data_IF_913563425361
#
_entry.id   IF_913563425361
#
_cell.length_a   1.000
_cell.length_b   1.000
_cell.length_c   1.000
_cell.angle_alpha   90.00
_cell.angle_beta   90.00
_cell.angle_gamma   90.00
#
_symmetry.space_group_name_H-M   'P 1'
#
loop_
_entity.id
_entity.type
_entity.pdbx_description
1 polymer ?
#
# COMPACT_ATOMS: atom_id res chain seq x y z
N UNK A 1 15.04 4.11 22.19
CA UNK A 1 15.48 2.74 21.91
C UNK A 1 15.05 1.99 23.12
N UNK A 2 15.62 1.80 24.28
CA UNK A 2 14.45 1.19 25.57
C UNK A 2 12.98 1.40 25.80
N UNK A 3 13.06 2.98 25.32
CA UNK A 3 11.33 3.43 25.98
C UNK A 3 10.35 3.16 25.05
N UNK A 4 10.85 2.92 23.90
CA UNK A 4 9.45 2.36 22.56
C UNK A 4 9.39 0.59 23.19
N UNK A 5 10.18 0.00 23.41
CA UNK A 5 10.21 -1.07 23.81
C UNK A 5 9.22 -1.57 25.42
N UNK A 6 9.74 -0.47 26.29
CA UNK A 6 9.05 -0.38 27.56
C UNK A 6 7.52 0.64 27.27
N UNK A 7 7.44 1.33 26.38
CA UNK A 7 5.93 1.48 25.62
C UNK A 7 5.87 0.14 25.13
N UNK A 8 5.76 -0.16 24.50
CA UNK A 8 5.13 -1.79 23.60
C UNK A 8 4.58 -2.48 24.94
N UNK A 9 5.71 -2.98 26.16
CA UNK A 9 5.35 -3.53 27.22
C UNK A 9 3.82 -3.37 28.05
N UNK A 10 3.89 -1.55 27.90
CA UNK A 10 2.87 -1.09 28.36
C UNK A 10 1.67 -1.28 27.71
N UNK A 11 1.72 -1.15 26.33
CA UNK A 11 0.91 -1.41 25.66
C UNK A 11 -0.26 -2.75 25.59
N UNK A 12 0.83 -4.07 25.87
CA UNK A 12 0.40 -5.18 26.00
C UNK A 12 0.05 -5.30 26.88
N UNK A 13 0.95 -4.90 28.54
CA UNK A 13 0.08 -4.98 29.72
C UNK A 13 -1.58 -4.12 30.21
N UNK A 14 -1.31 -2.85 29.33
CA UNK A 14 -2.48 -2.09 30.05
C UNK A 14 -3.77 -2.94 28.99
N UNK A 15 -3.59 -3.42 27.63
CA UNK A 15 -4.67 -5.06 26.91
C UNK A 15 -5.24 -5.83 27.82
N UNK A 16 -4.29 -6.04 28.86
CA UNK A 16 -4.88 -7.41 29.54
C UNK A 16 -5.43 -7.30 31.07
N UNK A 17 -4.72 -5.70 31.57
CA UNK A 17 -4.98 -5.00 32.96
C UNK A 17 -6.60 -4.55 32.82
N UNK A 18 -6.45 -3.87 31.67
CA UNK A 18 -7.70 -3.12 31.59
C UNK A 18 -9.09 -3.64 31.64
N UNK A 19 -9.79 -3.18 32.37
CA UNK A 19 -10.91 -3.79 32.53
C UNK A 19 -12.14 -3.88 31.40
N UNK A 20 -11.58 -3.07 30.08
CA UNK A 20 -12.22 -2.48 28.98
C UNK A 20 -12.93 -3.33 28.05
N UNK A 21 -14.07 -4.13 27.79
CA UNK A 21 -14.79 -4.45 26.30
C UNK A 21 -15.10 -6.14 27.02
N UNK A 22 -14.20 -7.34 27.14
CA UNK A 22 -14.02 -8.52 26.90
C UNK A 22 -14.79 -9.45 28.22
N UNK A 23 -15.55 -8.34 29.12
CA UNK A 23 -16.20 -8.99 30.63
C UNK A 23 -16.72 -7.73 31.21
N UNK A 24 -18.15 -7.77 31.20
CA UNK A 24 -18.99 -7.16 31.94
C UNK A 24 -19.25 -8.43 33.10
N UNK A 25 -18.37 -9.06 33.93
CA UNK A 25 -18.44 -9.08 35.29
C UNK A 25 -17.96 -8.56 36.29
N UNK A 26 -18.83 -7.78 37.22
CA UNK A 26 -18.04 -7.05 38.63
C UNK A 26 -17.44 -6.25 38.52
N UNK A 27 -18.45 -4.76 38.55
CA UNK A 27 -18.59 -3.87 39.69
C UNK A 27 -19.63 -3.29 40.38
N UNK A 28 -20.36 -4.27 40.95
CA UNK A 28 -21.90 -3.53 41.35
C UNK A 28 -21.19 -2.96 42.31
N UNK A 29 -21.35 -1.68 42.11
CA UNK A 29 -20.77 -0.65 42.96
C UNK A 29 -20.80 0.83 42.66
N UNK A 30 -21.48 1.31 41.53
CA UNK A 30 -22.31 2.48 41.43
C UNK A 30 -23.21 2.90 41.93
N UNK A 31 -23.97 4.17 42.10
CA UNK A 31 -25.36 4.70 42.84
C UNK A 31 -26.37 4.20 41.27
N UNK A 32 -27.50 3.51 41.38
CA UNK A 32 -28.29 3.72 40.16
C UNK A 32 -28.85 4.60 39.75
N UNK A 33 -28.54 5.73 39.69
CA UNK A 33 -29.25 7.22 39.37
C UNK A 33 -28.70 7.63 37.91
N UNK A 34 -28.98 6.74 36.78
CA UNK A 34 -28.75 7.36 35.44
C UNK A 34 -30.08 6.74 34.40
N UNK A 35 -30.79 7.25 34.14
CA UNK A 35 -32.09 6.79 33.51
C UNK A 35 -31.75 5.49 32.11
N UNK A 36 -31.53 4.59 31.91
CA UNK A 36 -31.33 3.26 30.96
C UNK A 36 -30.81 4.02 29.57
N UNK A 37 -29.37 4.27 29.41
CA UNK A 37 -28.95 4.61 28.07
C UNK A 37 -29.60 3.82 27.02
N UNK A 38 -29.85 3.65 26.15
CA UNK A 38 -29.58 2.78 24.91
C UNK A 38 -28.08 2.22 24.34
N UNK A 39 -28.26 0.89 24.49
CA UNK A 39 -26.40 0.49 24.01
C UNK A 39 -25.90 1.48 23.09
N UNK A 40 -27.08 1.79 22.06
CA UNK A 40 -26.58 3.22 20.94
C UNK A 40 -25.94 4.30 21.83
N UNK A 41 -27.22 4.14 22.93
CA UNK A 41 -26.10 5.84 23.31
C UNK A 41 -24.59 5.72 23.98
N UNK A 42 -24.70 5.10 24.96
CA UNK A 42 -23.29 4.49 25.26
C UNK A 42 -21.75 3.95 24.39
N UNK A 43 -22.24 3.54 22.63
CA UNK A 43 -21.35 3.50 21.74
C UNK A 43 -20.92 4.74 21.20
N UNK A 44 -22.40 5.52 21.32
CA UNK A 44 -22.25 7.08 21.04
C UNK A 44 -20.92 7.99 21.36
N UNK A 45 -21.62 7.81 23.32
CA UNK A 45 -21.03 8.39 24.37
C UNK A 45 -19.17 7.73 24.16
N UNK A 46 -18.84 6.34 24.41
CA UNK A 46 -17.99 5.94 23.75
C UNK A 46 -16.63 6.25 22.72
N UNK A 47 -17.53 6.77 21.67
CA UNK A 47 -16.76 7.39 20.21
C UNK A 47 -16.50 8.99 20.15
N UNK A 48 -17.43 9.77 21.03
CA UNK A 48 -16.95 10.65 21.34
C UNK A 48 -15.78 11.32 22.47
N UNK A 49 -15.99 10.18 23.29
CA UNK A 49 -14.82 10.49 24.06
C UNK A 49 -13.25 9.68 23.65
N UNK A 50 -13.23 8.90 22.66
CA UNK A 50 -12.06 8.72 21.88
C UNK A 50 -12.41 9.81 20.90
N UNK A 51 -12.89 10.08 19.76
CA UNK A 51 -12.25 11.32 19.77
C UNK A 51 -12.03 12.53 19.99
N UNK A 52 -12.51 12.84 21.17
CA UNK A 52 -11.77 14.13 22.65
C UNK A 52 -10.52 13.48 22.57
N UNK A 53 -10.08 12.05 23.09
CA UNK A 53 -8.47 11.94 23.60
C UNK A 53 -7.82 12.08 22.61
N UNK A 54 -7.96 11.19 21.21
CA UNK A 54 -7.20 11.41 20.34
C UNK A 54 -6.43 12.49 19.47
N UNK A 55 -7.53 13.96 20.03
CA UNK A 55 -7.27 15.37 19.72
C UNK A 55 -6.21 16.27 21.07
N UNK A 56 -6.50 15.29 22.16
CA UNK A 56 -5.98 16.08 23.23
C UNK A 56 -4.21 15.92 22.85
N UNK A 57 -4.12 17.28 23.30
CA UNK A 57 -2.25 17.55 23.67
C UNK A 57 -1.90 17.23 24.66
N UNK A 58 -2.64 16.77 25.45
CA UNK A 58 -2.52 16.43 27.10
C UNK A 58 -2.90 15.01 27.35
N UNK A 59 -2.07 14.33 28.27
CA UNK A 59 -2.28 12.61 28.73
C UNK A 59 -4.05 12.49 29.26
N UNK A 60 -4.75 11.88 28.58
CA UNK A 60 -6.25 11.67 29.24
C UNK A 60 -6.19 10.26 29.97
N UNK A 61 -6.24 10.42 31.58
CA UNK A 61 -6.02 9.24 32.51
C UNK A 61 -6.84 8.57 32.13
N UNK A 62 -8.06 8.92 31.70
CA UNK A 62 -9.42 7.93 31.60
C UNK A 62 -9.60 7.17 29.84
N UNK A 63 -8.23 6.72 29.28
CA UNK A 63 -7.95 6.60 28.23
C UNK A 63 -7.02 5.64 28.19
N UNK A 64 -6.97 4.62 27.06
CA UNK A 64 -5.72 3.43 26.96
C UNK A 64 -4.43 4.32 26.43
N UNK A 65 -3.32 3.91 26.44
CA UNK A 65 -1.97 4.52 25.44
C UNK A 65 -2.52 3.99 24.01
N UNK A 66 -2.92 3.37 23.87
CA UNK A 66 -3.47 3.19 22.29
C UNK A 66 -4.68 4.30 21.59
N UNK A 67 -5.36 5.16 22.75
CA UNK A 67 -6.39 5.97 22.40
C UNK A 67 -5.91 7.58 23.25
N UNK A 68 -4.60 7.91 23.24
CA UNK A 68 -4.45 9.04 23.76
C UNK A 68 -3.63 9.67 22.31
N UNK A 69 -4.04 10.90 21.99
CA UNK A 69 -3.94 11.67 21.11
C UNK A 69 -2.34 11.88 20.83
N UNK A 70 -1.54 12.30 22.06
CA UNK A 70 0.10 12.16 22.19
C UNK A 70 0.58 10.80 21.41
N UNK A 71 0.26 9.54 21.33
CA UNK A 71 0.05 8.18 21.11
C UNK A 71 0.32 8.38 19.90
N UNK A 72 -1.39 8.43 19.59
CA UNK A 72 -1.88 8.70 17.94
C UNK A 72 -0.81 9.33 17.07
N UNK A 73 -0.83 10.50 17.48
CA UNK A 73 0.03 11.76 16.90
C UNK A 73 1.66 10.95 16.34
N UNK A 74 2.35 10.75 17.46
CA UNK A 74 3.29 10.84 17.43
C UNK A 74 3.84 9.50 16.64
N UNK A 75 2.50 7.96 16.65
CA UNK A 75 2.99 6.91 15.84
C UNK A 75 2.59 7.19 14.21
N UNK A 76 1.80 7.95 13.93
CA UNK A 76 1.38 8.59 12.51
C UNK A 76 2.02 9.28 12.16
N UNK A 77 3.40 9.85 12.66
CA UNK A 77 4.59 10.70 12.29
C UNK A 77 5.74 10.10 12.68
N UNK A 78 5.85 9.23 12.79
CA UNK A 78 6.92 8.00 13.47
C UNK A 78 7.95 8.20 12.74
N UNK A 79 7.62 7.99 11.43
CA UNK A 79 8.79 7.70 9.95
C UNK A 79 9.04 9.09 8.94
N UNK A 80 8.44 10.09 9.75
CA UNK A 80 8.80 11.48 9.24
C UNK A 80 10.66 11.83 9.22
N UNK A 81 10.92 11.94 7.94
CA UNK A 81 12.58 11.92 8.19
C UNK A 81 13.50 13.30 8.67
N UNK A 82 12.10 14.03 9.36
CA UNK A 82 12.73 15.20 10.46
C UNK A 82 13.05 14.59 11.50
N UNK A 83 12.70 13.13 12.60
CA UNK A 83 12.71 12.58 13.64
C UNK A 83 14.17 11.26 13.20
N UNK A 84 14.31 11.75 12.67
CA UNK A 84 15.97 10.90 12.21
C UNK A 84 15.89 9.31 11.53
N UNK A 85 16.45 9.03 10.24
CA UNK A 85 16.05 7.23 10.07
C UNK A 85 16.45 6.91 11.04
N UNK A 86 17.17 6.80 12.03
CA UNK A 86 18.02 5.16 13.18
C UNK A 86 16.46 5.27 13.93
N UNK A 87 15.57 6.10 14.18
CA UNK A 87 14.64 5.76 14.92
C UNK A 87 13.80 4.62 14.33
N UNK A 88 13.44 4.78 12.67
CA UNK A 88 12.41 4.68 12.01
C UNK A 88 12.19 2.73 12.38
N UNK A 89 13.56 2.15 12.07
CA UNK A 89 12.96 0.18 12.35
C UNK A 89 12.44 0.50 13.91
N UNK A 90 12.65 0.97 15.12
CA UNK A 90 12.09 0.65 16.18
C UNK A 90 10.98 1.24 16.36
N UNK A 91 10.36 2.18 15.45
CA UNK A 91 9.04 2.49 15.70
C UNK A 91 8.25 1.35 14.63
N UNK A 92 9.12 0.84 13.14
CA UNK A 92 8.53 -0.06 12.52
C UNK A 92 8.16 -1.27 13.79
N UNK A 93 8.98 -1.54 14.28
CA UNK A 93 8.88 -2.78 15.14
C UNK A 93 7.82 -2.77 16.34
N UNK A 94 7.89 -1.74 17.13
CA UNK A 94 7.20 -1.30 17.93
C UNK A 94 5.46 -1.17 17.24
N UNK A 95 5.34 -0.73 16.44
CA UNK A 95 3.52 -0.87 15.52
C UNK A 95 3.34 -1.87 14.96
N UNK A 96 4.17 -2.80 14.46
CA UNK A 96 4.08 -4.28 14.37
C UNK A 96 3.52 -5.33 14.90
N UNK A 97 4.33 -4.70 16.39
CA UNK A 97 3.87 -5.69 17.28
C UNK A 97 2.87 -5.34 17.96
N UNK A 98 2.24 -4.13 17.83
CA UNK A 98 1.30 -3.54 18.75
C UNK A 98 -0.18 -3.68 17.96
N UNK A 99 -0.39 -3.91 16.54
CA UNK A 99 -1.33 -3.84 15.68
C UNK A 99 -2.19 -4.75 16.41
N UNK A 100 -2.51 -5.48 17.42
CA UNK A 100 -3.77 -6.36 17.26
C UNK A 100 -4.17 -5.85 19.07
N UNK A 101 -3.76 -4.69 19.49
CA UNK A 101 -3.99 -3.86 20.67
C UNK A 101 -4.90 -2.25 20.23
N UNK A 102 -4.07 -1.96 18.82
CA UNK A 102 -4.95 -0.58 18.61
C UNK A 102 -6.36 -0.19 18.72
N UNK A 103 -6.89 -0.96 18.58
CA UNK A 103 -8.32 -1.59 18.50
C UNK A 103 -8.94 -0.44 17.45
N UNK A 104 -9.88 1.11 17.81
CA UNK A 104 -10.14 2.29 17.43
C UNK A 104 -8.98 2.93 16.67
N UNK A 105 -7.93 2.97 16.80
CA UNK A 105 -7.13 3.57 16.58
C UNK A 105 -6.34 3.05 15.21
N UNK A 106 -6.25 2.06 15.27
CA UNK A 106 -5.87 0.88 14.16
C UNK A 106 -5.73 1.83 12.48
N UNK A 107 -7.12 2.23 12.41
CA UNK A 107 -7.65 2.99 11.08
C UNK A 107 -6.67 4.17 10.60
N UNK A 108 -6.66 4.78 11.63
CA UNK A 108 -5.30 5.98 11.99
C UNK A 108 -4.32 6.17 12.38
N UNK A 109 -3.64 5.27 12.61
CA UNK A 109 -2.30 5.37 12.95
C UNK A 109 -1.81 4.47 11.35
N UNK A 110 -2.25 2.96 10.83
CA UNK A 110 -1.59 2.36 10.03
C UNK A 110 -1.68 3.19 8.81
N UNK A 111 -2.91 4.03 8.16
CA UNK A 111 -2.88 4.34 6.81
C UNK A 111 -1.99 5.49 6.59
N UNK A 112 -1.51 6.57 7.89
CA UNK A 112 -0.83 7.21 7.19
C UNK A 112 1.01 6.95 7.64
N UNK A 113 1.11 5.73 8.39
CA UNK A 113 2.20 5.18 8.65
C UNK A 113 2.14 4.33 7.46
N UNK A 114 1.87 3.58 6.90
CA UNK A 114 1.94 2.95 5.17
C UNK A 114 2.54 3.91 4.16
N UNK A 115 1.72 5.31 3.79
CA UNK A 115 1.61 6.48 2.87
C UNK A 115 3.61 6.97 3.55
N UNK A 116 3.48 6.98 4.45
CA UNK A 116 5.23 7.34 5.09
C UNK A 116 5.84 6.97 4.55
N UNK A 117 5.57 4.89 4.79
CA UNK A 117 6.66 4.24 4.46
C UNK A 117 6.86 3.94 2.88
N UNK A 118 5.71 4.32 2.05
CA UNK A 118 5.76 4.44 0.42
C UNK A 118 6.50 5.59 0.33
N UNK A 119 6.46 6.78 0.88
CA UNK A 119 7.42 7.65 0.70
C UNK A 119 8.66 8.08 0.58
N UNK A 120 9.00 7.33 2.01
CA UNK A 120 10.52 7.03 1.98
C UNK A 120 11.05 6.37 1.13
N UNK A 121 10.13 5.02 0.52
CA UNK A 121 10.91 4.18 -0.11
C UNK A 121 11.06 5.15 -1.50
N UNK A 122 9.69 6.25 -2.11
CA UNK A 122 9.99 6.42 -3.36
C UNK A 122 11.15 7.26 -3.41
N UNK A 123 11.42 7.99 -2.02
CA UNK A 123 12.77 9.14 -2.06
C UNK A 123 14.08 7.95 -2.46
N UNK A 124 13.81 7.15 -1.51
CA UNK A 124 15.58 6.27 -1.62
C UNK A 124 15.36 6.00 -3.72
N UNK A 125 14.30 5.33 -3.94
CA UNK A 125 14.55 5.03 -5.66
C UNK A 125 14.73 6.81 -6.46
N UNK A 126 14.20 7.49 -6.08
CA UNK A 126 14.76 9.17 -6.28
C UNK A 126 15.95 9.44 -6.60
N UNK A 127 16.39 8.49 -5.20
CA UNK A 127 18.34 8.77 -4.76
C UNK A 127 19.05 7.96 -5.91
N UNK A 128 18.82 7.05 -5.63
CA UNK A 128 18.99 5.50 -6.43
C UNK A 128 19.27 6.63 -8.45
N UNK A 129 18.13 6.82 -8.66
CA UNK A 129 17.96 7.63 -9.90
C UNK A 129 18.93 8.44 -10.20
N UNK A 130 19.18 9.95 -9.24
CA UNK A 130 20.00 10.79 -9.37
C UNK A 130 21.73 10.24 -9.16
N UNK A 131 21.80 9.27 -8.25
CA UNK A 131 23.18 9.18 -8.31
C UNK A 131 24.27 8.73 -9.67
N UNK A 132 23.51 8.29 -10.49
CA UNK A 132 23.40 7.52 -11.85
C UNK A 132 23.99 8.47 -13.04
N UNK A 133 23.49 10.15 -12.78
CA UNK A 133 23.74 11.02 -13.74
C UNK A 133 24.49 12.19 -12.88
N UNK A 134 25.73 12.57 -13.01
CA UNK A 134 26.12 14.19 -12.32
C UNK A 134 25.52 14.95 -12.10
N UNK A 135 25.26 15.13 -10.74
CA UNK A 135 24.38 16.48 -9.85
C UNK A 135 25.58 16.29 -8.59
N UNK A 136 26.03 17.53 -8.53
CA UNK A 136 26.56 18.71 -7.53
C UNK A 136 25.23 18.23 -6.38
N UNK A 137 26.23 18.16 -5.65
CA UNK A 137 26.11 17.97 -3.90
C UNK A 137 25.03 18.81 -3.45
N UNK A 138 23.63 18.22 -4.04
CA UNK A 138 22.82 19.80 -3.25
C UNK A 138 22.65 19.89 -2.30
N UNK A 139 22.62 20.64 -1.22
CA UNK A 139 22.90 21.17 -0.05
C UNK A 139 21.71 20.55 0.85
N UNK A 140 21.24 19.61 0.69
CA UNK A 140 20.40 18.66 1.45
C UNK A 140 20.83 17.39 2.24
N UNK A 141 21.28 16.76 1.64
CA UNK A 141 22.12 15.61 2.20
C UNK A 141 22.98 16.12 3.78
N UNK A 142 22.47 16.50 4.52
CA UNK A 142 22.97 16.35 6.30
C UNK A 142 22.69 14.59 5.82
N UNK A 143 24.04 14.19 5.84
CA UNK A 143 24.61 12.45 5.45
C UNK A 143 23.82 11.99 6.67
N UNK A 144 22.34 11.94 6.74
CA UNK A 144 21.46 11.39 7.81
C UNK A 144 21.93 9.25 7.51
N UNK A 145 23.00 9.00 8.41
CA UNK A 145 22.99 7.71 8.18
C UNK A 145 22.09 6.71 8.24
N UNK A 146 21.49 6.20 6.83
CA UNK A 146 20.27 5.64 6.06
C UNK A 146 21.24 4.41 6.42
N UNK A 147 20.32 3.63 7.09
CA UNK A 147 21.24 2.31 7.51
C UNK A 147 20.64 1.25 5.63
N UNK A 148 21.65 0.51 5.59
CA UNK A 148 21.82 -0.16 3.92
C UNK A 148 20.38 -1.10 3.86
N UNK A 149 19.65 -1.51 5.15
CA UNK A 149 18.91 -2.54 5.31
C UNK A 149 17.37 -1.94 5.40
N UNK A 150 17.35 -0.40 5.53
CA UNK A 150 16.20 0.25 5.37
C UNK A 150 15.07 0.43 4.53
N UNK A 151 15.46 0.22 3.36
CA UNK A 151 14.10 -0.49 2.10
C UNK A 151 13.63 -1.55 3.10
N UNK A 152 14.25 -2.51 3.46
CA UNK A 152 13.81 -4.25 3.51
C UNK A 152 13.34 -3.86 4.64
N UNK A 153 13.47 -3.36 5.60
CA UNK A 153 12.46 -2.61 6.96
C UNK A 153 11.45 -2.26 6.91
N UNK A 154 11.27 -1.14 5.83
CA UNK A 154 10.08 -0.28 5.37
C UNK A 154 9.45 -1.53 4.65
N UNK A 155 9.69 -2.27 4.00
CA UNK A 155 8.71 -3.40 2.88
C UNK A 155 8.33 -4.41 4.29
N UNK A 156 8.99 -4.73 5.03
CA UNK A 156 8.67 -5.71 5.82
C UNK A 156 7.57 -5.18 7.15
N UNK A 157 7.90 -3.92 7.53
CA UNK A 157 7.09 -2.87 7.91
C UNK A 157 5.47 -3.13 7.17
N UNK A 158 5.77 -2.61 5.84
CA UNK A 158 4.35 -2.09 5.05
C UNK A 158 3.81 -3.64 4.56
N UNK A 159 4.39 -4.75 4.47
CA UNK A 159 3.79 -6.15 4.36
C UNK A 159 3.14 -6.44 5.87
N UNK A 160 3.72 -6.77 7.13
CA UNK A 160 2.97 -6.70 8.27
C UNK A 160 1.71 -6.13 8.26
N UNK A 161 1.62 -4.47 8.87
CA UNK A 161 0.57 -3.59 8.15
C UNK A 161 -0.39 -4.24 7.74
N UNK A 162 -0.34 -4.12 6.23
CA UNK A 162 -1.22 -4.12 5.16
C UNK A 162 -2.02 -5.76 4.96
N UNK A 163 -0.97 -6.59 5.68
CA UNK A 163 -1.59 -8.36 5.83
C UNK A 163 -2.19 -8.43 6.90
N UNK A 164 -2.03 -7.60 8.10
CA UNK A 164 -2.68 -7.61 9.52
C UNK A 164 -3.84 -7.03 9.27
N UNK A 165 -4.53 -5.81 8.71
CA UNK A 165 -5.72 -5.42 8.01
C UNK A 165 -6.50 -6.09 6.86
N UNK A 166 -5.67 -6.87 6.20
CA UNK A 166 -6.95 -7.36 5.17
C UNK A 166 -6.55 -8.59 5.21
N UNK A 167 -5.77 -8.93 5.38
CA UNK A 167 -5.67 -10.67 5.55
C UNK A 167 -5.83 -11.58 6.73
N UNK A 168 -5.72 -11.11 7.80
CA UNK A 168 -5.87 -12.14 8.99
C UNK A 168 -6.73 -12.25 9.29
N UNK A 169 -7.42 -13.60 9.50
CA UNK A 169 -8.20 -14.30 9.97
C UNK A 169 -9.43 -13.71 11.35
N UNK A 170 -10.21 -13.71 11.44
CA UNK A 170 -11.02 -13.66 12.25
C UNK A 170 -10.89 -14.64 13.60
N UNK A 171 -10.03 -15.11 14.13
CA UNK A 171 -9.57 -15.76 14.55
C UNK A 171 -8.38 -15.15 15.78
N UNK A 172 -7.82 -14.17 14.97
CA UNK A 172 -6.51 -13.55 15.40
C UNK A 172 -7.13 -12.03 16.15
N UNK A 173 -8.01 -11.61 15.30
CA UNK A 173 -8.98 -10.71 15.73
C UNK A 173 -10.06 -10.84 16.92
N UNK A 174 -10.16 -11.67 17.52
CA UNK A 174 -11.56 -11.98 18.42
C UNK A 174 -11.49 -10.58 19.81
N UNK A 175 -9.91 -10.25 19.65
CA UNK A 175 -10.20 -9.15 20.64
C UNK A 175 -10.81 -8.03 19.92
N UNK A 176 -10.66 -7.27 18.54
CA UNK A 176 -11.23 -6.18 18.13
C UNK A 176 -12.77 -6.05 17.66
N UNK A 177 -13.20 -4.82 17.72
CA UNK A 177 -14.25 -4.43 17.22
C UNK A 177 -14.76 -4.81 15.97
N UNK A 178 -15.69 -5.92 15.28
CA UNK A 178 -15.59 -5.96 13.99
C UNK A 178 -15.49 -4.48 13.23
N UNK A 179 -16.36 -3.33 13.86
CA UNK A 179 -16.35 -1.99 13.36
C UNK A 179 -14.71 -1.55 12.73
N UNK A 180 -13.94 -1.37 14.27
CA UNK A 180 -12.54 -0.87 13.92
C UNK A 180 -11.89 -1.58 12.77
N UNK A 181 -12.21 -2.88 12.95
CA UNK A 181 -11.19 -3.70 11.57
C UNK A 181 -11.43 -3.14 10.45
N UNK A 182 -13.35 -3.02 10.64
CA UNK A 182 -13.63 -2.73 9.11
C UNK A 182 -13.21 -1.31 8.58
N UNK A 183 -13.06 -0.34 9.64
CA UNK A 183 -12.49 0.95 9.17
C UNK A 183 -11.33 0.87 9.11
N UNK A 184 -10.09 0.41 9.72
CA UNK A 184 -8.72 -0.25 9.46
C UNK A 184 -8.85 -0.48 7.73
N UNK A 185 -9.36 -1.56 7.94
CA UNK A 185 -9.48 -2.04 6.49
C UNK A 185 -9.68 -1.22 4.93
N UNK A 186 -10.78 -0.21 5.09
CA UNK A 186 -10.97 0.81 4.18
C UNK A 186 -10.11 1.54 4.13
N UNK A 187 -9.54 2.14 5.21
CA UNK A 187 -8.26 3.02 5.07
C UNK A 187 -6.95 2.80 4.30
N UNK A 188 -6.59 1.24 5.05
CA UNK A 188 -5.74 0.24 3.95
C UNK A 188 -6.00 0.39 2.30
N UNK A 189 -7.23 -0.01 2.31
CA UNK A 189 -8.02 -0.23 0.94
C UNK A 189 -7.02 1.10 -0.05
N UNK A 190 -7.82 2.28 0.88
CA UNK A 190 -7.81 3.69 0.03
C UNK A 190 -6.30 4.01 -0.27
N UNK A 191 -5.15 3.13 0.74
CA UNK A 191 -3.69 3.73 0.26
C UNK A 191 -3.17 2.66 -0.68
N UNK A 192 -3.76 1.33 -0.66
CA UNK A 192 -3.24 0.45 -1.77
C UNK A 192 -2.88 0.75 -3.53
N UNK A 193 -3.78 2.36 -4.05
CA UNK A 193 -2.77 2.38 -5.29
C UNK A 193 -1.73 3.29 -5.22
N UNK A 194 -1.30 4.01 -4.07
CA UNK A 194 0.46 4.63 -3.80
C UNK A 194 0.91 3.64 -3.31
N UNK A 195 0.66 2.38 -2.50
CA UNK A 195 2.13 1.10 -1.92
C UNK A 195 2.01 0.48 -3.86
N UNK A 196 0.79 -0.03 -4.34
CA UNK A 196 1.28 -0.34 -5.27
C UNK A 196 2.23 0.53 -7.01
N UNK A 197 2.02 1.54 -6.69
CA UNK A 197 3.11 3.29 -7.37
C UNK A 197 4.71 3.08 -6.57
N UNK A 198 4.69 2.50 -5.43
CA UNK A 198 5.78 2.28 -5.01
C UNK A 198 6.39 1.01 -4.80
N UNK A 199 5.80 -0.23 -4.66
CA UNK A 199 6.18 -1.71 -5.41
C UNK A 199 6.15 -1.75 -7.18
N UNK A 200 5.75 -0.99 -8.11
CA UNK A 200 6.46 -0.63 -9.10
C UNK A 200 7.56 -0.47 -9.40
N UNK A 201 8.07 0.87 -8.68
CA UNK A 201 9.27 1.64 -8.75
C UNK A 201 10.23 0.93 -7.99
N UNK A 202 10.32 -0.14 -6.92
CA UNK A 202 11.03 -0.72 -6.97
C UNK A 202 11.28 -2.22 -7.30
N UNK A 203 10.29 -1.95 -8.43
CA UNK A 203 10.57 -3.55 -9.47
C UNK A 203 11.20 -2.85 -10.46
N UNK A 204 10.84 -1.65 -10.89
CA UNK A 204 12.03 -0.90 -11.98
C UNK A 204 13.05 -1.08 -11.49
N UNK A 205 13.82 -0.95 -10.37
CA UNK A 205 14.97 -0.84 -9.72
C UNK A 205 15.72 -2.12 -9.89
N UNK A 206 14.53 -3.41 -9.28
CA UNK A 206 15.47 -4.75 -9.95
C UNK A 206 15.25 -5.20 -10.95
N UNK A 207 14.63 -4.73 -11.57
CA UNK A 207 14.68 -5.24 -13.52
C UNK A 207 16.52 -4.25 -13.93
N UNK A 208 16.71 -3.25 -13.14
CA UNK A 208 17.28 -2.58 -14.11
C UNK A 208 18.85 -3.38 -13.52
N UNK A 209 18.82 -3.87 -12.43
CA UNK A 209 19.83 -4.45 -11.63
C UNK A 209 20.38 -5.97 -12.06
N UNK A 210 19.15 -6.22 -12.49
CA UNK A 210 19.16 -7.54 -12.65
C UNK A 210 19.35 -7.90 -14.06
N UNK A 211 19.47 -6.55 -15.10
CA UNK A 211 19.87 -6.55 -16.52
C UNK A 211 21.19 -6.54 -16.46
N UNK A 212 21.63 -5.87 -15.50
CA UNK A 212 22.93 -5.02 -15.81
C UNK A 212 24.22 -6.15 -14.88
N UNK A 213 23.63 -7.05 -14.43
CA UNK A 213 24.77 -8.52 -13.93
C UNK A 213 24.55 -9.30 -14.72
N UNK A 214 23.08 -9.53 -16.34
CA UNK A 214 23.68 -10.05 -17.13
C UNK A 214 24.64 -9.83 -18.45
N UNK A 215 24.85 -8.54 -17.95
CA UNK A 215 25.85 -7.79 -19.41
C UNK A 215 27.04 -7.79 -18.99
N UNK A 216 27.43 -7.85 -17.90
CA UNK A 216 28.79 -7.72 -17.53
C UNK A 216 29.57 -8.71 -17.43
N UNK A 217 29.87 -10.01 -18.24
CA UNK A 217 30.57 -10.49 -18.21
C UNK A 217 31.52 -10.26 -19.61
N UNK A 218 30.97 -9.51 -20.01
CA UNK A 218 32.23 -9.27 -21.09
C UNK A 218 33.12 -7.66 -21.57
N UNK A 219 32.82 -7.00 -20.50
CA UNK A 219 33.23 -5.52 -20.51
C UNK A 219 33.14 -5.12 -19.12
N UNK A 220 34.57 -5.67 -18.85
CA UNK A 220 35.64 -4.33 -17.74
C UNK A 220 35.94 -3.08 -18.37
N UNK A 221 34.99 -2.04 -19.01
CA UNK A 221 35.16 -0.90 -18.82
C UNK A 221 34.10 0.12 -18.87
N UNK A 222 34.28 1.07 -17.87
CA UNK A 222 33.39 2.57 -17.97
C UNK A 222 32.40 2.17 -17.39
N UNK A 223 32.12 2.26 -16.15
CA UNK A 223 31.19 3.32 -15.49
C UNK A 223 29.96 3.28 -15.79
N UNK A 224 29.11 2.39 -15.01
CA UNK A 224 27.25 3.52 -14.30
C UNK A 224 27.11 2.00 -13.59
N UNK A 225 27.83 1.28 -12.78
CA UNK A 225 27.54 0.39 -11.78
C UNK A 225 26.46 1.36 -10.47
N UNK A 226 25.70 1.61 -10.60
CA UNK A 226 24.70 2.04 -9.39
C UNK A 226 25.68 1.82 -8.09
N UNK A 227 26.27 2.76 -7.52
CA UNK A 227 26.72 2.51 -6.44
C UNK A 227 26.37 2.88 -4.80
N UNK A 228 24.89 2.72 -5.14
CA UNK A 228 23.44 2.65 -4.31
C UNK A 228 23.78 1.82 -3.04
N UNK A 229 24.01 1.66 -1.99
CA UNK A 229 24.01 1.04 -0.87
C UNK A 229 23.13 0.59 -0.78
N UNK A 230 21.81 0.98 -1.02
CA UNK A 230 19.90 0.18 -0.37
C UNK A 230 19.38 -0.74 -1.31
N UNK A 231 19.97 -1.13 -2.60
CA UNK A 231 19.58 -1.50 -3.17
C UNK A 231 20.74 -3.06 -4.07
N UNK A 232 21.54 -3.27 -2.82
CA UNK A 232 22.56 -4.17 -3.37
C UNK A 232 21.83 -5.82 -3.26
N UNK A 233 20.91 -6.43 -2.71
CA UNK A 233 19.92 -7.27 -2.80
C UNK A 233 19.21 -7.10 -3.65
N UNK A 234 19.05 -7.09 -4.78
CA UNK A 234 17.87 -7.18 -6.51
C UNK A 234 17.02 -8.37 -6.46
N UNK A 235 17.52 -9.83 -5.73
CA UNK A 235 16.80 -11.01 -5.17
C UNK A 235 16.12 -10.80 -4.41
N UNK A 236 16.34 -10.18 -2.81
CA UNK A 236 15.85 -10.12 -1.80
C UNK A 236 14.55 -8.85 -1.89
N UNK A 237 14.94 -8.03 -2.79
CA UNK A 237 14.27 -7.15 -2.91
C UNK A 237 12.88 -7.59 -3.63
N UNK A 238 13.07 -8.38 -4.74
CA UNK A 238 12.39 -8.96 -5.43
C UNK A 238 11.39 -9.71 -5.06
N UNK A 239 12.11 -10.53 -3.90
CA UNK A 239 10.98 -11.91 -2.93
C UNK A 239 10.15 -10.71 -2.31
N UNK A 240 10.98 -9.39 -1.39
CA UNK A 240 9.78 -8.48 -0.36
C UNK A 240 8.57 -8.08 -1.11
N UNK A 241 9.31 -7.65 -2.24
CA UNK A 241 7.68 -7.18 -3.00
C UNK A 241 6.61 -8.22 -3.38
N UNK A 242 6.88 -9.33 -3.90
CA UNK A 242 5.91 -10.31 -4.26
C UNK A 242 5.49 -10.69 -3.38
N UNK A 243 6.16 -11.22 -2.02
CA UNK A 243 5.69 -11.65 -0.52
C UNK A 243 4.16 -10.51 0.15
N UNK A 244 5.20 -9.16 -0.37
CA UNK A 244 3.62 -8.32 -0.30
C UNK A 244 2.52 -8.08 -1.16
N UNK A 245 2.65 -8.19 -2.69
CA UNK A 245 1.63 -8.31 -3.67
C UNK A 245 0.70 -9.84 -3.19
N UNK A 246 1.57 -10.80 -3.65
CA UNK A 246 1.04 -12.17 -3.67
C UNK A 246 -0.42 -12.44 -3.31
N UNK A 247 -0.04 -12.22 -2.03
CA UNK A 247 -1.33 -12.39 -0.71
C UNK A 247 -2.64 -11.62 -1.42
N UNK A 248 -2.67 -10.50 -1.43
CA UNK A 248 -3.47 -9.47 -2.23
C UNK A 248 -4.59 -10.13 -3.34
N UNK A 249 -3.96 -10.94 -4.40
CA UNK A 249 -4.43 -11.20 -4.95
C UNK A 249 -5.64 -12.07 -5.11
N UNK A 250 -5.65 -12.80 -3.97
CA UNK A 250 -6.65 -13.57 -3.71
C UNK A 250 -8.08 -12.65 -3.41
N UNK A 251 -8.76 -12.36 -2.09
CA UNK A 251 -9.30 -11.91 -2.00
C UNK A 251 -10.09 -10.19 -2.13
N UNK A 252 -8.58 -9.29 -2.45
CA UNK A 252 -8.48 -8.12 -2.81
C UNK A 252 -7.79 -8.44 -4.20
N UNK A 253 -7.94 -8.96 -5.02
CA UNK A 253 -7.87 -8.85 -6.46
C UNK A 253 -8.24 -7.98 -7.28
N UNK A 254 -9.50 -7.89 -6.84
CA UNK A 254 -10.31 -6.82 -7.97
C UNK A 254 -9.68 -5.28 -7.17
N UNK A 255 -9.08 -5.09 -6.03
CA UNK A 255 -8.83 -3.95 -5.52
C UNK A 255 -7.27 -3.36 -6.09
N UNK A 256 -6.97 -4.31 -6.38
CA UNK A 256 -5.50 -4.42 -6.41
C UNK A 256 -5.58 -4.58 -8.14
N UNK A 257 -6.14 -4.58 -9.20
CA UNK A 257 -6.26 -4.28 -10.34
C UNK A 257 -7.11 -2.77 -10.10
N UNK A 258 -8.04 -2.43 -9.88
CA UNK A 258 -8.56 -1.29 -9.38
C UNK A 258 -7.11 -0.07 -9.03
N UNK A 259 -6.16 -0.50 -8.50
CA UNK A 259 -4.95 0.84 -8.20
C UNK A 259 -4.08 0.34 -9.58
N UNK A 260 -4.13 -0.49 -10.38
CA UNK A 260 -3.13 -1.16 -11.39
C UNK A 260 -3.91 0.46 -12.15
N UNK A 261 -5.45 0.14 -12.45
CA UNK A 261 -5.56 1.06 -13.29
C UNK A 261 -5.03 2.33 -13.29
N UNK A 262 -5.56 2.73 -11.52
CA UNK A 262 -5.39 4.61 -10.91
C UNK A 262 -3.54 4.70 -11.27
N UNK A 263 -2.47 3.58 -11.20
CA UNK A 263 -1.21 4.08 -11.19
C UNK A 263 -0.99 4.16 -12.45
N UNK A 264 -1.29 3.00 -13.71
CA UNK A 264 -1.72 2.85 -14.94
C UNK A 264 -1.54 4.52 -15.75
N UNK A 265 -2.63 5.29 -14.84
CA UNK A 265 -3.27 6.19 -15.25
C UNK A 265 -2.01 7.86 -14.52
N UNK A 266 -1.52 7.33 -13.59
CA UNK A 266 -0.83 8.14 -12.87
C UNK A 266 0.58 8.44 -13.88
N UNK A 267 0.88 7.14 -14.47
CA UNK A 267 2.02 7.16 -15.07
C UNK A 267 2.32 7.36 -16.34
N UNK A 268 0.69 8.30 -16.67
CA UNK A 268 0.83 9.02 -18.06
C UNK A 268 1.77 10.00 -18.31
N UNK A 269 2.48 10.10 -19.49
CA UNK A 269 3.59 10.56 -20.25
C UNK A 269 2.49 11.65 -21.07
N UNK A 270 2.39 13.47 -19.92
CA UNK A 270 1.97 14.08 -20.82
C UNK A 270 2.16 14.78 -21.98
N UNK A 271 3.81 14.35 -22.25
CA UNK A 271 4.56 14.72 -22.97
C UNK A 271 4.66 14.66 -24.64
N UNK A 272 4.00 12.93 -24.67
CA UNK A 272 3.46 12.65 -26.51
C UNK A 272 2.44 12.28 -26.40
N UNK A 273 1.50 13.21 -27.21
CA UNK A 273 0.71 13.50 -28.01
C UNK A 273 1.15 13.27 -28.94
N UNK A 274 2.01 12.28 -30.08
CA UNK A 274 2.34 12.49 -31.00
C UNK A 274 0.76 11.79 -31.78
N UNK A 275 0.44 13.13 -32.51
CA UNK A 275 -0.83 13.05 -33.52
C UNK A 275 -1.41 11.98 -34.48
N UNK A 276 -0.53 10.52 -34.46
CA UNK A 276 -0.31 9.82 -35.41
C UNK A 276 -0.20 8.08 -35.33
N UNK A 277 -0.74 8.13 -33.82
CA UNK A 277 -0.91 6.55 -33.84
C UNK A 277 -2.25 6.45 -32.86
N UNK A 278 -2.97 5.58 -33.64
CA UNK A 278 -4.39 5.51 -33.17
C UNK A 278 -4.48 4.43 -31.91
N UNK A 279 -3.80 3.44 -31.83
CA UNK A 279 -3.00 2.60 -30.50
C UNK A 279 -1.88 2.98 -29.57
N UNK A 280 -2.37 3.25 -27.99
CA UNK A 280 -1.21 3.64 -27.02
C UNK A 280 0.12 3.01 -27.27
N UNK A 281 1.27 3.03 -27.78
CA UNK A 281 2.32 2.41 -26.91
C UNK A 281 2.59 2.46 -25.77
N UNK A 282 2.41 1.95 -25.09
CA UNK A 282 2.84 1.55 -23.60
C UNK A 282 4.60 2.42 -23.34
N UNK A 283 4.73 3.43 -21.94
CA UNK A 283 5.90 3.89 -21.94
C UNK A 283 6.45 2.58 -20.60
N UNK A 284 7.87 2.71 -21.32
CA UNK A 284 8.58 1.48 -19.90
C UNK A 284 8.17 1.55 -18.59
N UNK A 285 8.08 2.54 -18.23
CA UNK A 285 6.62 2.61 -16.44
C UNK A 285 5.93 2.06 -16.26
N UNK A 286 5.09 2.25 -17.68
CA UNK A 286 3.96 1.44 -17.88
C UNK A 286 4.28 -0.44 -18.17
N UNK A 287 5.03 -0.93 -18.70
CA UNK A 287 5.51 -1.90 -18.79
C UNK A 287 5.93 -2.68 -17.88
N UNK A 288 6.94 -1.60 -16.62
CA UNK A 288 7.01 -1.84 -15.62
C UNK A 288 5.94 -3.11 -14.77
N UNK A 289 4.87 -2.13 -14.81
CA UNK A 289 3.61 -2.85 -13.83
C UNK A 289 2.81 -4.20 -14.76
N UNK A 290 2.79 -3.78 -16.04
CA UNK A 290 2.35 -5.52 -16.84
C UNK A 290 3.50 -6.40 -16.17
N UNK A 291 5.16 -6.11 -16.59
CA UNK A 291 6.23 -7.45 -16.17
C UNK A 291 5.67 -7.08 -14.37
N UNK A 292 5.38 -7.02 -13.35
CA UNK A 292 5.11 -6.69 -12.06
C UNK A 292 3.88 -7.48 -11.69
N UNK A 293 2.79 -7.39 -12.06
CA UNK A 293 1.36 -8.28 -12.38
C UNK A 293 1.76 -9.77 -13.00
N UNK A 294 2.53 -9.55 -13.97
CA UNK A 294 2.81 -10.93 -14.73
C UNK A 294 3.65 -12.11 -13.73
N UNK A 295 4.46 -11.42 -12.54
CA UNK A 295 5.89 -11.92 -12.23
C UNK A 295 4.66 -12.35 -10.79
N UNK A 296 3.37 -12.07 -10.42
CA UNK A 296 2.78 -12.57 -9.26
C UNK A 296 1.95 -14.00 -9.74
N UNK A 297 3.29 -14.64 -9.88
CA UNK A 297 2.98 -16.26 -10.02
C UNK A 297 1.94 -17.29 -9.83
N UNK A 298 0.67 -16.61 -8.86
CA UNK A 298 -0.15 -17.61 -8.47
C UNK A 298 -1.51 -16.84 -9.43
N UNK A 299 -1.51 -15.61 -10.64
CA UNK A 299 -2.32 -15.90 -11.16
C UNK A 299 -2.14 -16.31 -12.96
N UNK A 300 -3.22 -16.52 -12.93
CA UNK A 300 -3.28 -17.10 -14.63
C UNK A 300 -4.04 -15.98 -15.29
N UNK A 301 -3.55 -15.74 -16.96
CA UNK A 301 -4.10 -15.00 -17.27
C UNK A 301 -5.60 -14.94 -17.47
N UNK A 302 -6.43 -15.94 -17.31
CA UNK A 302 -8.08 -16.10 -17.01
C UNK A 302 -8.02 -15.13 -16.08
N UNK A 303 -7.89 -15.09 -14.68
CA UNK A 303 -8.05 -14.38 -13.38
C UNK A 303 -7.42 -13.00 -13.55
N UNK A 304 -6.49 -12.75 -14.09
CA UNK A 304 -6.36 -11.48 -14.82
C UNK A 304 -7.63 -10.62 -15.65
N UNK A 305 -7.69 -10.98 -16.64
CA UNK A 305 -8.43 -10.94 -17.12
C UNK A 305 -9.95 -11.06 -16.92
N UNK A 306 -10.57 -11.72 -15.82
CA UNK A 306 -11.80 -11.59 -15.14
C UNK A 306 -11.53 -10.73 -13.87
N UNK A 307 -10.55 -9.88 -13.12
CA UNK A 307 -10.24 -9.24 -12.53
C UNK A 307 -10.82 -7.55 -12.83
N UNK A 308 -9.76 -7.94 -14.31
CA UNK A 308 -9.78 -6.51 -15.29
C UNK A 308 -11.37 -6.30 -15.49
N UNK A 309 -12.20 -7.58 -16.20
CA UNK A 309 -13.56 -7.39 -16.00
C UNK A 309 -14.17 -6.37 -15.43
N UNK A 310 -14.54 -7.18 -14.25
CA UNK A 310 -14.50 -6.66 -13.01
C UNK A 310 -14.27 -5.17 -12.79
N UNK A 311 -13.56 -4.82 -12.46
CA UNK A 311 -13.00 -3.72 -12.53
C UNK A 311 -13.28 -2.66 -13.62
N UNK A 312 -13.82 -2.87 -14.85
CA UNK A 312 -14.21 -2.31 -16.09
C UNK A 312 -16.10 -2.07 -15.76
N UNK A 313 -16.28 -3.08 -15.63
CA UNK A 313 -17.92 -3.19 -15.14
C UNK A 313 -18.41 -2.45 -13.71
N UNK A 314 -17.28 -2.32 -13.09
CA UNK A 314 -17.79 -1.57 -11.87
C UNK A 314 -16.65 -0.47 -11.92
N UNK A 315 -16.21 0.84 -12.33
CA UNK A 315 -15.00 1.71 -12.21
C UNK A 315 -14.85 2.45 -11.29
N UNK A 316 -13.76 2.32 -10.46
CA UNK A 316 -13.79 3.13 -8.98
C UNK A 316 -13.02 4.24 -9.60
N UNK A 317 -13.32 5.36 -8.64
CA UNK A 317 -12.98 6.80 -9.07
C UNK A 317 -11.85 6.88 -8.34
N UNK A 318 -10.62 7.10 -9.73
CA UNK A 318 -9.46 7.65 -9.10
C UNK A 318 -9.92 9.37 -8.76
N UNK A 319 -9.69 9.29 -7.47
CA UNK A 319 -9.76 10.88 -6.45
C UNK A 319 -8.21 11.86 -7.21
N UNK A 320 -8.18 12.43 -8.16
CA UNK A 320 -6.95 13.49 -8.66
C UNK A 320 -7.27 14.50 -8.57
N UNK A 321 -6.58 15.13 -7.73
CA UNK A 321 -6.94 16.87 -7.70
C UNK A 321 -7.78 17.31 -8.64
N UNK A 322 -8.55 17.85 -8.30
CA UNK A 322 -10.39 18.70 -8.65
C UNK A 322 -11.52 18.12 -10.41
N UNK A 323 -10.73 16.53 -10.62
CA UNK A 323 -11.15 16.02 -11.81
C UNK A 323 -11.47 14.34 -11.39
N UNK A 324 -12.26 13.39 -11.15
CA UNK A 324 -12.58 12.39 -10.71
C UNK A 324 -12.50 11.67 -12.08
N UNK A 325 -11.61 10.95 -12.55
CA UNK A 325 -11.15 10.09 -13.44
C UNK A 325 -11.45 8.63 -13.35
N UNK A 326 -12.75 8.04 -14.25
CA UNK A 326 -13.09 6.46 -13.73
C UNK A 326 -11.55 5.76 -14.31
N UNK A 327 -11.50 4.37 -13.85
CA UNK A 327 -10.23 3.31 -13.58
C UNK A 327 -10.40 2.55 -15.29
N UNK A 328 -11.23 2.91 -15.73
CA UNK A 328 -12.23 2.25 -17.18
C UNK A 328 -11.22 1.95 -18.14
N UNK A 329 -10.80 3.33 -18.66
CA UNK A 329 -10.03 3.30 -20.04
C UNK A 329 -8.20 2.61 -19.47
N UNK A 330 -8.00 3.28 -18.37
CA UNK A 330 -6.32 2.87 -18.02
C UNK A 330 -6.30 1.47 -17.68
N UNK A 331 -7.60 0.82 -17.30
CA UNK A 331 -7.75 -0.95 -17.49
C UNK A 331 -7.17 -1.78 -18.61
N UNK A 332 -7.98 -0.66 -19.40
CA UNK A 332 -8.21 -0.95 -20.67
C UNK A 332 -7.04 -1.25 -21.49
N UNK A 333 -6.46 0.32 -21.69
CA UNK A 333 -4.77 -0.09 -22.32
C UNK A 333 -3.75 -1.15 -21.53
N UNK A 334 -4.10 -1.07 -20.27
CA UNK A 334 -2.91 -2.10 -19.22
C UNK A 334 -3.34 -3.79 -19.74
N UNK A 335 -5.09 -3.63 -20.25
CA UNK A 335 -5.31 -5.03 -20.46
C UNK A 335 -4.57 -5.34 -22.23
N UNK A 336 -4.41 -4.52 -22.94
CA UNK A 336 -4.23 -4.28 -24.32
C UNK A 336 -2.48 -4.73 -24.03
N UNK A 337 -1.79 -3.94 -23.29
CA UNK A 337 -0.42 -3.90 -23.06
C UNK A 337 -0.19 -5.32 -22.49
N UNK A 338 -0.98 -6.00 -21.20
CA UNK A 338 -0.62 -6.99 -20.49
C UNK A 338 -0.86 -8.63 -21.92
N UNK A 339 -1.66 -8.48 -22.65
CA UNK A 339 -2.27 -9.65 -23.80
C UNK A 339 -1.40 -9.29 -24.74
N UNK A 340 -0.70 -8.39 -25.45
CA UNK A 340 0.60 -7.87 -26.05
C UNK A 340 1.63 -8.36 -25.64
N UNK A 341 1.82 -8.70 -24.07
CA UNK A 341 3.17 -9.19 -23.68
C UNK A 341 3.41 -10.68 -23.73
N UNK A 342 2.35 -11.46 -23.16
CA UNK A 342 1.97 -12.93 -23.22
C UNK A 342 1.94 -13.70 -24.63
N UNK A 343 2.71 -14.84 -24.67
CA UNK A 343 3.09 -15.89 -25.21
C UNK A 343 1.55 -15.97 -26.42
N UNK A 344 2.10 -16.39 -27.84
CA UNK A 344 0.47 -17.11 -28.81
C UNK A 344 -0.28 -17.82 -27.97
N UNK A 345 0.37 -18.52 -27.38
CA UNK A 345 -0.64 -20.30 -26.79
C UNK A 345 -1.13 -19.68 -25.91
N UNK A 346 -0.73 -18.86 -24.79
CA UNK A 346 -1.48 -18.56 -23.97
C UNK A 346 -2.54 -17.33 -24.13
N UNK A 347 -2.53 -16.87 -25.23
CA UNK A 347 -3.33 -16.25 -25.82
C UNK A 347 -4.69 -16.68 -26.50
N UNK A 348 -4.11 -18.22 -27.35
CA UNK A 348 -5.26 -19.17 -27.16
C UNK A 348 -6.31 -19.47 -26.30
N UNK A 349 -5.60 -20.32 -25.56
CA UNK A 349 -6.13 -20.69 -24.67
C UNK A 349 -7.30 -19.64 -23.74
N UNK A 350 -6.83 -18.68 -23.63
CA UNK A 350 -7.48 -17.58 -22.74
C UNK A 350 -8.38 -16.50 -23.76
N UNK A 351 -8.92 -16.92 -25.12
CA UNK A 351 -9.30 -16.20 -26.12
C UNK A 351 -10.92 -16.38 -25.53
N UNK A 352 -11.53 -17.21 -24.95
CA UNK A 352 -12.93 -17.23 -24.27
C UNK A 352 -13.17 -15.30 -23.06
N UNK A 353 -12.62 -15.55 -22.35
CA UNK A 353 -12.22 -14.73 -21.32
C UNK A 353 -12.19 -13.18 -21.65
N UNK A 354 -11.28 -13.16 -22.82
CA UNK A 354 -10.91 -12.12 -23.27
C UNK A 354 -12.23 -11.65 -24.57
N UNK A 355 -13.14 -12.36 -24.52
CA UNK A 355 -14.03 -12.03 -26.02
C UNK A 355 -14.90 -11.73 -25.41
N UNK A 356 -15.21 -12.76 -23.63
CA UNK A 356 -16.66 -11.88 -22.68
C UNK A 356 -16.11 -10.53 -22.34
N UNK A 357 -14.78 -9.98 -22.07
CA UNK A 357 -14.43 -9.07 -21.85
C UNK A 357 -14.41 -7.90 -23.06
N UNK A 358 -13.97 -8.22 -24.27
CA UNK A 358 -14.53 -7.40 -24.96
C UNK A 358 -16.06 -6.65 -25.47
N UNK A 359 -16.77 -7.88 -25.06
CA UNK A 359 -18.33 -8.06 -26.05
C UNK A 359 -19.14 -7.27 -24.93
N UNK A 360 -18.73 -7.58 -23.20
CA UNK A 360 -19.54 -6.71 -22.02
C UNK A 360 -18.91 -5.33 -21.96
N UNK A 361 -17.13 -5.04 -22.63
CA UNK A 361 -16.85 -3.52 -22.51
C UNK A 361 -17.42 -2.29 -23.37
N UNK A 362 -17.94 -3.24 -24.81
CA UNK A 362 -18.99 -2.28 -25.34
C UNK A 362 -19.87 -1.78 -25.47
N UNK A 363 -20.57 -2.86 -24.78
CA UNK A 363 -22.11 -2.26 -23.77
C UNK A 363 -22.04 -1.00 -22.30
N UNK A 364 -20.80 -1.21 -21.90
CA UNK A 364 -20.60 0.39 -21.41
C UNK A 364 -19.98 1.52 -21.98
N UNK A 365 -20.21 2.92 -21.54
CA UNK A 365 -20.70 3.67 -22.02
C UNK A 365 -19.32 4.73 -22.12
N UNK A 366 -18.57 4.01 -22.67
CA UNK A 366 -16.97 4.63 -22.34
C UNK A 366 -16.74 6.02 -23.09
N UNK A 367 -15.65 6.56 -22.92
CA UNK A 367 -15.26 7.54 -23.90
C UNK A 367 -14.61 7.33 -25.02
N UNK A 368 -14.67 8.10 -26.13
CA UNK A 368 -14.02 7.33 -27.59
C UNK A 368 -12.49 6.72 -27.20
N UNK A 369 -11.80 6.84 -26.20
CA UNK A 369 -10.33 6.45 -26.75
C UNK A 369 -10.50 4.96 -26.32
N UNK A 370 -11.59 4.78 -25.20
CA UNK A 370 -12.27 3.02 -24.67
C UNK A 370 -12.64 2.28 -26.07
N UNK A 371 -13.12 2.59 -26.85
CA UNK A 371 -14.11 2.50 -28.05
C UNK A 371 -12.59 1.74 -29.25
N UNK A 372 -11.90 2.98 -29.19
CA UNK A 372 -10.34 2.61 -30.24
C UNK A 372 -9.88 1.17 -29.29
N UNK A 373 -9.69 1.05 -28.24
CA UNK A 373 -8.78 -0.11 -27.75
C UNK A 373 -10.18 -1.28 -27.47
N UNK A 374 -10.74 -1.09 -27.78
CA UNK A 374 -11.55 -2.58 -28.07
C UNK A 374 -11.81 -2.72 -29.83
N UNK A 375 -11.21 -1.80 -30.52
CA UNK A 375 -11.31 -2.49 -32.39
C UNK A 375 -9.59 -2.86 -32.75
N UNK A 376 -8.74 -2.43 -32.61
CA UNK A 376 -7.38 -2.39 -32.23
C UNK A 376 -6.76 -3.69 -31.24
#
# INVERSE_FOLDING_TARGET
MELLKLLQALIVLEYHVWPGESGSTLHSDEPRDSPASSALAREWQTAVLFQQSIKAAQYVQTQPITAQGMFVSAAARALQPQYGYAMHPHWVALLCSSLPYLGRSLGIIVAPLITQMCRNLDELVKQYDHDGGKATQSLIGRKENIAPDYPLTLLEGLTTLTHHCLLDNKKSLVACDPADVRNARNAVIEELPHMLSSMALLWGVVKREESQSRGSDYSQTARHTSTSVYFRSSKTLRQRVLEFLTPLTGQYGVQLMASVGAVWSSRRNRRRHTKNKILPVASESRLTIVDLVKSLGTLSTEHILQMVKEVVKKPHQIKRDQKSTLVDIPMLQFSYAYIQSIPAQALQENMAPLLTLLRESVQLNLAPPGHFLLLG
#
